data_IF_747305370286
#
_entry.id   IF_747305370286
#
_cell.length_a   1.000
_cell.length_b   1.000
_cell.length_c   1.000
_cell.angle_alpha   90.00
_cell.angle_beta   90.00
_cell.angle_gamma   90.00
#
_symmetry.space_group_name_H-M   'P 1'
#
loop_
_entity.id
_entity.type
_entity.pdbx_description
1 polymer ?
#
# COMPACT_ATOMS: atom_id res chain seq x y z
N UNK A 1 13.13 39.39 7.80
CA UNK A 1 13.91 39.40 6.98
C UNK A 1 15.26 38.15 7.49
N UNK A 2 14.90 36.96 6.72
CA UNK A 2 15.85 36.21 7.32
C UNK A 2 16.83 36.10 6.24
N UNK A 3 17.94 35.91 6.34
CA UNK A 3 19.18 35.97 5.64
C UNK A 3 19.34 35.03 4.41
N UNK A 4 19.53 35.49 3.21
CA UNK A 4 19.57 34.70 2.28
C UNK A 4 21.26 34.09 2.57
N UNK A 5 20.98 32.24 2.98
CA UNK A 5 22.36 31.78 3.01
C UNK A 5 22.90 31.30 1.61
N UNK A 6 24.20 32.34 1.31
CA UNK A 6 24.79 31.79 0.01
C UNK A 6 25.26 30.39 0.07
N UNK A 7 25.07 29.57 0.16
CA UNK A 7 24.97 27.93 -0.26
C UNK A 7 24.43 27.30 -1.23
N UNK A 8 24.32 28.18 -2.41
CA UNK A 8 23.59 28.15 -3.33
C UNK A 8 23.94 26.37 -4.78
N UNK A 9 24.45 25.64 -4.31
CA UNK A 9 24.16 24.05 -5.18
C UNK A 9 23.46 24.06 -5.74
N UNK A 10 22.86 23.34 -6.77
CA UNK A 10 21.74 22.83 -7.12
C UNK A 10 20.55 22.19 -6.46
N UNK A 11 19.87 23.28 -6.89
CA UNK A 11 18.52 22.74 -5.86
C UNK A 11 17.45 22.79 -6.92
N UNK A 12 16.06 21.83 -6.87
CA UNK A 12 14.66 22.35 -7.33
C UNK A 12 13.86 22.98 -6.25
N UNK A 13 13.33 24.17 -6.50
CA UNK A 13 12.22 24.57 -5.73
C UNK A 13 11.29 24.83 -6.75
N UNK A 14 9.74 24.54 -5.94
CA UNK A 14 8.93 24.76 -6.16
C UNK A 14 8.08 25.92 -5.37
N UNK A 15 7.73 27.12 -5.97
CA UNK A 15 6.94 28.21 -5.09
C UNK A 15 5.29 28.22 -5.79
N UNK A 16 4.73 28.24 -4.48
CA UNK A 16 3.12 28.12 -4.82
C UNK A 16 2.54 27.86 -6.23
N UNK A 17 3.08 26.48 -6.15
CA UNK A 17 2.49 25.56 -7.37
C UNK A 17 0.94 25.38 -6.98
N UNK A 18 -0.31 25.38 -8.10
CA UNK A 18 -1.29 25.43 -8.36
C UNK A 18 -1.28 24.69 -9.61
N UNK A 19 -2.12 23.21 -9.31
CA UNK A 19 -2.48 21.87 -10.56
C UNK A 19 -3.91 21.91 -10.35
N UNK A 20 -4.30 22.34 -11.41
CA UNK A 20 -6.19 21.94 -11.87
C UNK A 20 -6.13 20.89 -12.94
N UNK A 21 -7.06 20.00 -12.69
CA UNK A 21 -7.78 19.39 -13.76
C UNK A 21 -9.12 19.63 -13.90
N UNK A 22 -9.50 20.31 -15.02
CA UNK A 22 -10.91 20.85 -15.15
C UNK A 22 -11.02 21.75 -14.19
N UNK A 23 -12.36 21.66 -13.52
CA UNK A 23 -12.73 22.49 -12.03
C UNK A 23 -12.09 21.95 -11.04
N UNK A 24 -11.36 20.42 -10.91
CA UNK A 24 -10.72 20.07 -9.39
C UNK A 24 -9.47 20.44 -9.29
N UNK A 25 -8.90 21.49 -8.17
CA UNK A 25 -7.53 21.89 -7.72
C UNK A 25 -7.16 20.65 -7.08
N UNK A 26 -6.00 20.12 -7.66
CA UNK A 26 -5.12 19.14 -6.99
C UNK A 26 -4.05 18.97 -6.10
N UNK A 27 -3.32 20.23 -6.43
CA UNK A 27 -2.62 21.33 -5.80
C UNK A 27 -2.94 22.48 -5.49
N UNK A 28 -2.71 22.95 -4.30
CA UNK A 28 -2.85 24.44 -3.89
C UNK A 28 -1.84 24.89 -3.57
N UNK A 29 -1.52 26.06 -3.85
CA UNK A 29 -0.40 27.35 -3.63
C UNK A 29 1.18 26.06 -3.18
N UNK A 30 1.24 24.82 -3.32
CA UNK A 30 2.09 23.89 -2.90
C UNK A 30 3.42 24.75 -3.08
N UNK A 31 4.64 25.33 -1.60
CA UNK A 31 5.83 24.93 -2.09
C UNK A 31 7.21 23.52 -1.94
N UNK A 32 7.59 23.29 -2.41
CA UNK A 32 8.48 22.32 -2.11
C UNK A 32 9.96 23.09 -2.78
N UNK A 33 10.98 22.26 -1.58
CA UNK A 33 12.35 22.21 -2.15
C UNK A 33 13.28 20.89 -1.78
N UNK A 34 14.04 20.68 -2.92
CA UNK A 34 14.92 19.66 -2.54
C UNK A 34 16.60 19.57 -3.10
N UNK A 35 17.41 19.58 -1.65
CA UNK A 35 18.74 19.45 -2.20
C UNK A 35 19.62 18.53 -2.75
N UNK A 36 20.28 18.20 -3.51
CA UNK A 36 21.38 17.36 -3.52
C UNK A 36 21.56 16.56 -2.58
N UNK A 37 22.00 15.31 -2.16
CA UNK A 37 22.06 14.70 -0.77
C UNK A 37 20.96 14.43 0.16
N UNK A 38 20.18 14.96 0.30
CA UNK A 38 18.76 14.90 0.90
C UNK A 38 18.01 13.75 0.23
N UNK A 39 17.49 13.18 1.76
CA UNK A 39 16.12 12.58 1.02
C UNK A 39 15.21 12.93 1.93
N UNK A 40 14.53 13.40 0.84
CA UNK A 40 12.74 14.37 1.32
C UNK A 40 11.81 12.89 1.31
N UNK A 41 11.47 13.01 2.38
CA UNK A 41 10.11 12.30 2.75
C UNK A 41 8.93 13.12 1.99
N UNK A 42 7.92 12.20 1.42
CA UNK A 42 6.79 12.87 0.81
C UNK A 42 5.41 11.49 0.92
N UNK A 43 4.70 12.25 2.48
CA UNK A 43 3.44 11.73 3.11
C UNK A 43 2.54 12.48 2.79
N UNK A 44 1.28 11.80 2.16
CA UNK A 44 0.11 11.99 2.37
C UNK A 44 -1.06 11.10 2.06
N UNK A 45 -2.51 11.16 2.25
CA UNK A 45 -3.01 9.82 2.08
C UNK A 45 -3.62 10.03 0.09
N UNK A 46 -4.48 9.19 0.04
CA UNK A 46 -4.66 8.43 -1.35
C UNK A 46 -5.88 9.71 -2.02
N UNK A 47 -5.11 10.51 -3.25
CA UNK A 47 -5.78 11.67 -3.92
C UNK A 47 -5.16 13.07 -3.00
N UNK A 48 -4.25 12.93 -1.89
CA UNK A 48 -3.42 14.06 -1.21
C UNK A 48 -2.64 15.04 -2.44
N UNK A 49 -1.87 14.44 -3.86
CA UNK A 49 -1.67 15.39 -4.77
C UNK A 49 -0.27 14.86 -5.34
N UNK A 50 0.40 13.52 -3.94
CA UNK A 50 1.54 12.96 -3.97
C UNK A 50 2.30 12.87 -5.48
N UNK A 51 1.45 11.85 -6.42
CA UNK A 51 1.79 11.46 -7.72
C UNK A 51 1.80 12.90 -8.91
N UNK A 52 1.04 13.87 -8.67
CA UNK A 52 0.57 15.38 -9.52
C UNK A 52 1.87 15.92 -8.91
N UNK A 53 2.82 15.93 -7.63
CA UNK A 53 3.99 16.84 -7.72
C UNK A 53 4.80 15.55 -8.19
N UNK A 54 5.27 14.69 -8.00
CA UNK A 54 6.41 13.79 -8.81
C UNK A 54 5.64 13.54 -10.33
N UNK A 55 4.55 14.05 -10.94
CA UNK A 55 4.58 14.09 -12.30
C UNK A 55 4.72 15.81 -12.53
N UNK A 56 4.61 16.79 -11.56
CA UNK A 56 5.33 17.87 -12.33
C UNK A 56 6.89 18.05 -12.18
N UNK A 57 7.53 17.84 -11.07
CA UNK A 57 8.83 17.31 -11.26
C UNK A 57 9.79 16.32 -11.99
N UNK A 58 8.95 15.52 -13.11
CA UNK A 58 9.76 14.93 -13.82
C UNK A 58 9.23 15.60 -14.99
N UNK A 59 8.40 16.73 -15.27
CA UNK A 59 7.59 17.19 -16.36
C UNK A 59 6.84 16.81 -17.32
N UNK A 60 6.19 15.60 -16.92
CA UNK A 60 5.06 15.05 -17.31
C UNK A 60 3.69 16.31 -17.49
N UNK A 61 3.23 16.78 -16.29
CA UNK A 61 2.25 17.73 -16.11
C UNK A 61 3.32 19.59 -15.57
N UNK A 62 2.37 20.03 -16.32
CA UNK A 62 2.84 21.17 -16.31
C UNK A 62 1.82 22.21 -15.01
N UNK A 63 2.60 23.29 -14.55
CA UNK A 63 1.57 23.91 -13.37
C UNK A 63 0.49 24.73 -14.08
N UNK A 64 -0.54 24.87 -13.74
CA UNK A 64 -1.52 25.61 -13.53
C UNK A 64 -1.37 27.50 -13.33
N UNK A 65 -0.76 27.35 -12.30
CA UNK A 65 0.36 28.79 -11.81
C UNK A 65 1.61 28.46 -10.83
N UNK A 66 2.32 29.34 -10.43
CA UNK A 66 3.70 29.28 -9.20
C UNK A 66 4.51 29.69 -10.63
N UNK A 67 5.87 28.83 -10.07
CA UNK A 67 7.22 29.03 -10.40
C UNK A 67 7.97 28.00 -10.28
N UNK A 68 7.97 26.86 -10.97
CA UNK A 68 9.33 25.55 -10.81
C UNK A 68 10.97 26.68 -11.74
N UNK A 69 11.58 26.16 -10.36
CA UNK A 69 13.21 27.00 -10.48
C UNK A 69 14.08 25.99 -10.06
N UNK A 70 15.61 25.67 -10.65
CA UNK A 70 16.51 24.84 -10.32
C UNK A 70 17.44 25.69 -11.25
N UNK A 71 18.42 25.69 -9.64
CA UNK A 71 19.71 26.62 -9.18
C UNK A 71 19.60 28.00 -9.73
N UNK A 72 18.15 28.58 -8.90
CA UNK A 72 17.55 29.79 -9.29
C UNK A 72 17.49 29.90 -10.02
N UNK A 73 17.19 29.53 -11.11
CA UNK A 73 16.75 29.71 -12.67
C UNK A 73 15.37 29.31 -13.06
N UNK A 74 14.28 30.11 -13.17
CA UNK A 74 13.40 29.65 -13.89
C UNK A 74 13.54 28.46 -14.69
N UNK A 75 12.41 27.70 -14.60
CA UNK A 75 12.71 26.35 -16.00
C UNK A 75 11.45 25.54 -16.05
N UNK A 76 10.58 25.55 -17.14
CA UNK A 76 9.90 24.54 -18.11
C UNK A 76 10.36 23.14 -18.36
N UNK A 77 9.67 22.20 -17.69
CA UNK A 77 9.85 21.08 -17.19
C UNK A 77 9.31 20.14 -18.63
N UNK A 78 9.82 19.71 -19.62
CA UNK A 78 9.06 18.61 -20.27
C UNK A 78 9.76 17.22 -19.95
N UNK A 79 9.82 15.80 -19.88
CA UNK A 79 10.04 14.67 -19.67
C UNK A 79 11.28 14.94 -20.13
N UNK A 80 11.38 14.95 -20.96
CA UNK A 80 13.27 15.25 -21.86
C UNK A 80 14.12 16.15 -21.46
N UNK A 81 13.71 17.25 -21.08
CA UNK A 81 14.21 18.55 -20.02
C UNK A 81 14.31 18.06 -18.66
N UNK A 82 13.47 17.19 -17.78
CA UNK A 82 13.95 16.94 -16.62
C UNK A 82 15.05 15.60 -16.54
N UNK A 83 15.13 14.85 -17.43
CA UNK A 83 16.40 14.16 -17.62
C UNK A 83 17.33 14.18 -17.87
N UNK A 84 17.52 15.65 -18.91
CA UNK A 84 18.43 16.40 -18.99
C UNK A 84 19.20 17.12 -17.63
N UNK A 85 18.32 17.46 -16.77
CA UNK A 85 18.48 17.99 -15.73
C UNK A 85 19.13 17.01 -14.82
N UNK A 86 18.97 15.76 -14.83
CA UNK A 86 18.98 14.35 -14.45
C UNK A 86 17.90 14.42 -13.22
N UNK A 87 16.78 14.36 -13.81
CA UNK A 87 15.35 14.09 -12.77
C UNK A 87 15.23 12.83 -13.21
N UNK A 88 15.39 11.55 -12.41
CA UNK A 88 14.93 10.61 -12.67
C UNK A 88 13.42 9.90 -12.09
N UNK A 89 12.74 9.14 -12.61
CA UNK A 89 11.57 9.00 -11.93
C UNK A 89 11.83 7.08 -11.71
N UNK A 90 11.86 6.52 -10.76
CA UNK A 90 11.64 5.29 -10.35
C UNK A 90 10.37 4.80 -10.22
N UNK A 91 9.61 4.26 -10.85
CA UNK A 91 8.46 3.47 -11.36
C UNK A 91 8.08 2.80 -9.81
N UNK A 92 6.48 3.28 -9.30
CA UNK A 92 6.24 1.98 -8.68
C UNK A 92 6.08 0.60 -9.30
N UNK A 93 5.45 0.53 -10.73
CA UNK A 93 4.88 -0.79 -10.99
C UNK A 93 6.64 -1.11 -12.01
N UNK A 94 6.78 -2.02 -11.64
CA UNK A 94 8.90 -2.14 -11.85
C UNK A 94 8.42 -3.24 -13.07
N UNK A 95 7.75 -3.56 -13.11
CA UNK A 95 7.79 -4.56 -14.65
C UNK A 95 7.88 -4.20 -15.85
N UNK A 96 6.17 -2.58 -15.41
CA UNK A 96 6.18 -2.03 -16.36
C UNK A 96 7.00 -0.98 -17.16
N UNK A 97 8.00 -1.17 -16.22
CA UNK A 97 9.36 -0.19 -16.54
C UNK A 97 10.78 -0.97 -17.08
N UNK A 98 10.34 -2.20 -16.67
CA UNK A 98 11.79 -2.91 -17.72
C UNK A 98 11.04 -3.45 -18.93
N UNK A 99 12.11 -3.65 -19.62
CA UNK A 99 12.30 -4.79 -20.87
C UNK A 99 12.43 -6.65 -20.25
N UNK A 100 11.23 -6.64 -19.72
CA UNK A 100 11.28 -8.10 -18.99
C UNK A 100 12.09 -9.46 -19.83
N UNK A 101 11.92 -9.40 -21.44
CA UNK A 101 12.93 -10.65 -21.77
C UNK A 101 14.41 -10.22 -22.39
N UNK A 102 14.52 -9.01 -22.24
CA UNK A 102 15.85 -8.46 -22.31
C UNK A 102 16.83 -9.05 -21.07
N UNK A 103 17.94 -8.81 -21.51
CA UNK A 103 18.85 -9.03 -20.56
C UNK A 103 19.21 -7.74 -19.70
N UNK A 104 19.56 -8.42 -18.23
CA UNK A 104 19.58 -7.11 -17.42
C UNK A 104 20.08 -6.03 -17.38
N UNK A 105 21.45 -5.80 -18.45
CA UNK A 105 22.23 -4.86 -19.28
C UNK A 105 22.10 -4.30 -19.99
N UNK A 106 20.88 -4.74 -21.16
CA UNK A 106 20.09 -3.66 -21.78
C UNK A 106 19.07 -2.74 -21.38
N UNK A 107 18.77 -3.24 -20.00
CA UNK A 107 17.76 -2.40 -19.12
C UNK A 107 18.30 -1.39 -18.51
N UNK A 108 19.84 -1.67 -18.01
CA UNK A 108 20.55 -0.66 -17.52
C UNK A 108 21.31 0.36 -18.01
N UNK A 109 21.52 -0.05 -19.09
CA UNK A 109 22.50 0.99 -20.19
C UNK A 109 21.39 1.46 -21.40
N UNK A 110 22.00 2.66 -21.52
CA UNK A 110 21.05 4.02 -22.52
C UNK A 110 21.16 2.77 -23.83
N UNK A 111 19.67 2.71 -24.57
CA UNK A 111 19.74 2.62 -26.03
C UNK A 111 20.88 2.38 -26.86
N UNK A 112 20.74 3.99 -27.07
CA UNK A 112 22.29 4.16 -27.63
C UNK A 112 23.45 4.07 -27.64
N UNK A 113 23.57 3.53 -26.84
CA UNK A 113 25.05 3.13 -26.16
C UNK A 113 24.97 1.49 -26.81
N UNK A 114 24.28 1.02 -26.15
CA UNK A 114 23.62 -0.47 -26.68
C UNK A 114 23.78 -1.04 -28.39
N UNK A 115 23.48 -0.20 -28.95
CA UNK A 115 23.70 -0.41 -30.45
C UNK A 115 25.19 -0.29 -31.35
N UNK A 116 25.88 0.19 -30.04
CA UNK A 116 27.00 0.94 -30.99
C UNK A 116 27.98 0.19 -30.39
N UNK A 117 28.08 -0.47 -29.31
CA UNK A 117 29.08 -1.47 -28.32
C UNK A 117 29.06 -2.90 -28.27
N UNK A 118 30.37 -3.28 -28.42
CA UNK A 118 30.47 -4.85 -28.60
C UNK A 118 29.50 -5.46 -26.86
N UNK A 119 28.81 -6.30 -27.49
CA UNK A 119 27.94 -6.81 -26.39
C UNK A 119 29.19 -7.43 -24.73
N UNK A 120 30.22 -8.06 -24.79
CA UNK A 120 31.39 -7.43 -24.27
C UNK A 120 31.24 -7.02 -23.34
N UNK A 121 31.90 -5.26 -23.61
CA UNK A 121 32.28 -4.45 -22.88
C UNK A 121 30.70 -3.58 -22.27
N UNK A 122 29.55 -3.28 -23.20
CA UNK A 122 28.44 -3.62 -22.16
C UNK A 122 28.12 -4.43 -21.25
N UNK A 123 28.11 -5.62 -20.80
CA UNK A 123 27.95 -6.51 -19.84
C UNK A 123 29.27 -6.17 -18.80
N UNK A 124 30.49 -5.42 -19.24
CA UNK A 124 31.46 -5.21 -18.15
C UNK A 124 31.00 -3.98 -17.35
N UNK A 125 30.45 -2.94 -18.21
CA UNK A 125 30.11 -1.41 -17.96
C UNK A 125 28.85 -1.69 -17.12
N UNK A 126 27.63 -2.61 -17.46
CA UNK A 126 26.36 -3.06 -16.79
C UNK A 126 27.03 -3.72 -15.47
N UNK A 127 28.17 -4.35 -15.01
CA UNK A 127 28.66 -5.06 -14.24
C UNK A 127 28.85 -4.15 -12.76
N UNK A 128 29.46 -2.29 -13.63
CA UNK A 128 30.00 -2.07 -12.72
C UNK A 128 28.79 -1.18 -12.11
N UNK A 129 27.78 -1.10 -13.20
CA UNK A 129 27.15 0.32 -12.71
C UNK A 129 26.12 -0.97 -11.18
N UNK A 130 25.62 -2.19 -11.69
CA UNK A 130 24.97 -3.07 -10.61
C UNK A 130 25.75 -3.12 -9.83
N UNK A 131 27.22 -3.48 -9.84
CA UNK A 131 27.61 -3.21 -8.26
C UNK A 131 27.41 -2.32 -7.61
N UNK A 132 27.50 -0.70 -8.27
CA UNK A 132 27.06 0.18 -7.37
C UNK A 132 25.73 0.40 -6.67
N UNK A 133 24.73 -0.53 -6.85
CA UNK A 133 23.30 -0.57 -6.34
C UNK A 133 23.22 -1.69 -5.69
N UNK A 134 24.74 -2.57 -5.09
CA UNK A 134 24.76 -3.90 -4.41
C UNK A 134 24.01 -5.18 -4.79
N UNK A 135 24.10 -5.09 -6.28
CA UNK A 135 23.99 -6.38 -7.46
C UNK A 135 25.27 -6.76 -7.73
N UNK A 136 25.29 -7.90 -7.23
CA UNK A 136 26.19 -8.80 -7.86
C UNK A 136 25.42 -10.33 -8.63
N UNK A 137 24.96 -10.34 -9.98
CA UNK A 137 23.78 -11.13 -10.78
C UNK A 137 24.76 -10.90 -12.15
N UNK A 138 24.05 -11.72 -12.92
CA UNK A 138 24.26 -12.05 -14.24
C UNK A 138 23.90 -11.46 -15.47
N UNK A 139 24.57 -10.24 -15.75
CA UNK A 139 23.96 -9.05 -16.34
C UNK A 139 23.40 -9.39 -17.97
N UNK A 140 23.88 -10.51 -17.96
CA UNK A 140 22.99 -11.51 -19.74
C UNK A 140 21.65 -11.83 -19.24
N UNK A 141 21.67 -12.02 -18.02
CA UNK A 141 20.27 -12.91 -17.59
C UNK A 141 19.48 -12.16 -17.91
N UNK A 142 18.20 -12.38 -18.93
CA UNK A 142 16.78 -11.76 -18.51
C UNK A 142 15.98 -10.98 -17.56
N UNK A 143 15.97 -9.66 -17.57
CA UNK A 143 15.45 -9.09 -16.58
C UNK A 143 14.04 -9.50 -15.73
N UNK A 144 13.07 -10.10 -16.32
CA UNK A 144 12.15 -10.74 -15.63
C UNK A 144 12.03 -12.19 -14.86
N UNK A 145 13.53 -12.70 -15.44
CA UNK A 145 13.82 -13.91 -14.29
C UNK A 145 14.82 -13.32 -13.01
N UNK A 146 14.63 -12.00 -12.91
CA UNK A 146 14.70 -11.89 -11.05
C UNK A 146 14.09 -11.81 -10.17
N UNK A 147 13.84 -11.92 -9.12
CA UNK A 147 12.89 -10.86 -8.15
C UNK A 147 12.63 -9.57 -7.77
N UNK A 148 11.72 -8.98 -7.53
CA UNK A 148 11.42 -7.74 -7.64
C UNK A 148 12.25 -7.02 -6.98
N UNK A 149 13.23 -7.01 -5.89
CA UNK A 149 14.02 -6.33 -5.72
C UNK A 149 14.83 -6.23 -5.87
N UNK A 150 15.64 -7.59 -6.52
CA UNK A 150 16.79 -6.87 -7.59
C UNK A 150 16.32 -6.24 -8.88
N UNK A 151 14.76 -6.35 -9.28
CA UNK A 151 14.30 -6.04 -10.62
C UNK A 151 14.05 -4.24 -10.15
N UNK A 152 13.67 -3.41 -9.09
CA UNK A 152 13.99 -2.10 -8.91
C UNK A 152 15.35 -1.83 -8.39
N UNK A 153 16.46 -2.48 -8.06
CA UNK A 153 17.90 -1.85 -8.10
C UNK A 153 18.04 -1.94 -9.38
N UNK A 154 17.96 -2.61 -10.51
CA UNK A 154 18.53 -2.90 -11.76
C UNK A 154 17.63 -1.20 -12.64
N UNK A 155 16.22 -1.05 -11.77
CA UNK A 155 16.03 0.90 -12.05
C UNK A 155 16.82 1.83 -11.68
N UNK A 156 16.96 1.56 -10.53
CA UNK A 156 17.56 2.59 -10.21
C UNK A 156 19.29 2.90 -10.76
N UNK A 157 19.58 1.32 -11.15
CA UNK A 157 21.43 1.23 -11.58
C UNK A 157 20.75 2.31 -12.77
N UNK A 158 19.69 2.20 -13.92
CA UNK A 158 19.58 2.82 -15.13
C UNK A 158 19.40 4.34 -14.85
N UNK A 159 18.91 4.73 -13.84
CA UNK A 159 18.84 5.78 -13.52
C UNK A 159 20.39 6.66 -12.93
N UNK A 160 21.17 5.77 -11.96
CA UNK A 160 22.77 6.14 -11.64
C UNK A 160 23.35 6.72 -13.41
N UNK A 161 23.13 5.70 -14.06
CA UNK A 161 23.82 5.22 -15.38
C UNK A 161 23.79 6.37 -16.61
N UNK A 162 22.62 7.17 -15.85
CA UNK A 162 21.81 7.95 -16.51
C UNK A 162 22.43 9.73 -16.19
N UNK A 163 23.14 9.31 -15.18
CA UNK A 163 23.39 10.70 -14.17
C UNK A 163 22.23 11.48 -13.49
N UNK A 164 21.40 10.72 -12.94
CA UNK A 164 20.67 10.96 -12.51
C UNK A 164 21.23 11.74 -11.00
N UNK A 165 20.90 12.76 -11.26
CA UNK A 165 21.11 14.29 -10.08
C UNK A 165 19.66 13.77 -8.65
N UNK A 166 18.48 13.74 -9.35
CA UNK A 166 17.65 13.83 -8.46
C UNK A 166 16.99 12.48 -8.59
N UNK A 167 16.55 11.26 -7.70
CA UNK A 167 15.82 9.83 -7.85
C UNK A 167 14.14 10.55 -7.24
N UNK A 168 13.37 9.87 -7.72
CA UNK A 168 12.17 10.56 -7.61
C UNK A 168 11.10 9.13 -7.26
N UNK A 169 11.45 8.52 -6.33
CA UNK A 169 10.78 7.17 -5.80
C UNK A 169 9.54 7.16 -5.37
N UNK A 170 8.69 6.31 -6.36
CA UNK A 170 6.92 6.24 -5.98
C UNK A 170 6.54 4.49 -4.98
N UNK A 171 6.49 4.50 -3.76
CA UNK A 171 6.67 3.42 -3.07
C UNK A 171 7.25 2.36 -3.43
N UNK A 172 8.88 2.72 -3.38
CA UNK A 172 10.02 1.36 -3.61
C UNK A 172 9.54 0.06 -2.63
N UNK A 173 9.59 0.71 -1.36
CA UNK A 173 9.05 -0.86 -1.05
C UNK A 173 7.96 -1.40 -0.64
N UNK A 174 6.93 -0.92 -1.16
CA UNK A 174 5.63 -1.37 -0.61
C UNK A 174 5.29 -2.85 -0.96
N UNK A 175 5.89 -3.42 -2.24
CA UNK A 175 5.85 -4.97 -1.95
C UNK A 175 7.14 -5.43 -2.14
N UNK A 176 7.83 -5.69 -0.81
CA UNK A 176 9.49 -5.92 -0.89
C UNK A 176 9.33 -6.54 0.61
N UNK A 177 10.19 -7.66 0.78
CA UNK A 177 10.25 -7.88 2.56
C UNK A 177 10.63 -7.23 2.96
N UNK A 178 10.33 -6.63 4.36
CA UNK A 178 11.41 -6.09 5.67
C UNK A 178 12.78 -6.09 5.20
N UNK A 179 13.73 -7.22 5.17
CA UNK A 179 14.48 -7.53 4.66
C UNK A 179 15.18 -6.56 3.19
N UNK A 180 14.41 -6.97 2.33
CA UNK A 180 14.86 -6.47 1.41
C UNK A 180 14.51 -4.93 0.91
N UNK A 181 13.78 -4.29 2.08
CA UNK A 181 13.42 -3.11 1.99
C UNK A 181 14.05 -2.21 2.56
N UNK A 182 14.60 -2.98 4.01
CA UNK A 182 16.16 -2.42 4.59
C UNK A 182 17.21 -1.86 3.83
N UNK A 183 17.68 -2.96 2.93
CA UNK A 183 18.41 -2.84 2.29
C UNK A 183 18.99 -2.17 0.75
N UNK A 184 17.15 -1.47 0.49
CA UNK A 184 17.27 -0.72 -0.70
C UNK A 184 17.00 0.45 0.31
N UNK A 185 16.56 0.91 1.45
CA UNK A 185 16.84 2.17 2.09
C UNK A 185 18.33 2.23 2.68
N UNK A 186 19.27 1.41 3.21
CA UNK A 186 20.81 1.88 2.87
C UNK A 186 21.22 2.03 1.83
N UNK A 187 20.73 1.46 0.63
CA UNK A 187 21.38 1.89 -0.51
C UNK A 187 20.79 2.91 -1.10
N UNK A 188 19.76 3.93 -0.56
CA UNK A 188 19.09 5.38 -0.89
C UNK A 188 20.02 6.32 -0.06
N UNK A 189 20.67 5.49 1.11
CA UNK A 189 21.26 6.88 2.45
C UNK A 189 22.58 6.92 1.47
N UNK A 190 23.04 5.79 0.78
CA UNK A 190 24.44 5.84 0.24
C UNK A 190 24.71 6.62 -0.93
N UNK A 191 23.45 6.57 -1.53
CA UNK A 191 23.21 7.54 -2.56
C UNK A 191 23.13 8.76 -2.81
N UNK A 192 22.66 9.03 -1.23
CA UNK A 192 22.57 10.75 -0.78
C UNK A 192 23.78 11.06 -0.11
N UNK A 193 24.49 10.11 0.47
CA UNK A 193 25.67 10.62 0.74
C UNK A 193 26.72 10.81 -0.45
N UNK A 194 26.55 10.59 -1.57
CA UNK A 194 27.16 10.62 -2.65
C UNK A 194 26.86 11.96 -3.76
N UNK A 195 25.31 12.43 -2.72
CA UNK A 195 24.82 14.18 -3.27
C UNK A 195 24.13 13.82 -4.46
N UNK A 196 22.98 12.95 -4.28
CA UNK A 196 22.32 12.35 -4.58
C UNK A 196 20.62 12.87 -3.97
N UNK A 197 20.29 14.01 -4.69
CA UNK A 197 18.74 14.01 -3.76
C UNK A 197 17.78 13.18 -4.00
N UNK A 198 17.31 12.43 -3.17
CA UNK A 198 15.58 11.96 -3.39
C UNK A 198 14.48 12.10 -2.87
N UNK A 199 13.23 12.16 -3.42
CA UNK A 199 12.19 12.14 -3.13
C UNK A 199 11.89 10.73 -2.61
N UNK A 200 11.53 10.31 -1.52
CA UNK A 200 11.00 8.84 -0.91
C UNK A 200 9.60 9.66 -0.84
N UNK A 201 8.75 8.73 -1.81
CA UNK A 201 6.78 8.86 -1.42
C UNK A 201 7.00 7.24 -0.85
N UNK A 202 6.54 7.70 0.43
CA UNK A 202 6.13 6.00 1.47
C UNK A 202 4.55 6.75 2.00
N UNK A 203 3.88 5.43 2.19
CA UNK A 203 3.07 6.03 3.72
C UNK A 203 3.16 4.75 4.87
N UNK A 204 4.75 4.22 4.82
CA UNK A 204 5.14 3.17 5.96
C UNK A 204 5.94 4.60 6.66
N UNK A 205 5.68 5.09 8.06
CA UNK A 205 6.39 6.03 8.78
C UNK A 205 7.64 5.75 9.44
N UNK A 206 7.71 4.44 9.46
CA UNK A 206 8.96 3.88 9.76
C UNK A 206 10.32 4.09 9.15
N UNK A 207 9.58 3.82 7.65
CA UNK A 207 11.28 3.91 6.75
C UNK A 207 11.35 5.68 6.66
N UNK A 208 10.64 6.25 6.96
CA UNK A 208 10.63 8.09 7.08
C UNK A 208 11.98 8.06 8.39
N UNK A 209 11.36 8.00 9.18
CA UNK A 209 12.00 7.89 10.59
C UNK A 209 13.42 7.70 10.14
N UNK A 210 13.88 6.46 9.43
CA UNK A 210 15.22 6.06 9.52
C UNK A 210 16.32 6.46 8.16
N UNK A 211 15.68 7.37 6.86
CA UNK A 211 16.42 8.11 6.61
C UNK A 211 16.14 8.99 6.00
N UNK A 212 15.31 9.97 6.38
CA UNK A 212 14.86 10.89 6.11
C UNK A 212 15.36 11.80 6.55
N UNK A 213 15.68 13.65 6.25
CA UNK A 213 16.29 14.58 6.87
C UNK A 213 15.15 15.00 6.89
N UNK A 214 14.36 15.66 6.16
CA UNK A 214 13.23 16.46 5.91
C UNK A 214 11.93 15.78 5.37
N UNK A 215 10.97 15.98 5.66
CA UNK A 215 9.34 15.82 5.61
C UNK A 215 8.09 16.27 4.65
N UNK A 216 7.79 16.09 4.06
CA UNK A 216 6.44 17.35 3.64
C UNK A 216 5.18 16.23 3.58
N UNK A 217 3.99 16.91 4.27
CA UNK A 217 3.44 16.02 4.30
C UNK A 217 1.80 17.08 3.59
N UNK A 218 1.25 16.03 2.54
CA UNK A 218 -0.04 16.82 1.92
C UNK A 218 -1.47 16.08 2.06
N UNK A 219 -1.86 17.35 2.53
CA UNK A 219 -3.79 16.97 2.77
C UNK A 219 -4.68 17.82 1.67
N UNK A 220 -5.66 17.40 0.78
CA UNK A 220 -6.33 17.84 -0.10
C UNK A 220 -5.05 18.80 -1.01
N UNK A 221 -4.19 18.56 -1.58
CA UNK A 221 -3.35 19.67 -2.74
C UNK A 221 -2.60 20.42 -1.86
N UNK A 222 -2.69 20.83 -0.25
CA UNK A 222 -1.59 21.40 0.19
C UNK A 222 -0.83 20.45 1.00
N UNK A 223 -0.05 21.45 1.63
CA UNK A 223 1.05 21.35 2.46
C UNK A 223 0.62 21.22 3.67
N UNK A 224 0.56 20.63 5.03
CA UNK A 224 0.34 20.62 6.41
C UNK A 224 1.19 20.53 7.48
N UNK A 225 2.42 19.98 6.91
CA UNK A 225 3.85 20.36 7.49
C UNK A 225 4.78 19.85 6.09
N UNK A 226 5.92 20.40 7.11
CA UNK A 226 7.04 21.05 6.55
C UNK A 226 8.02 20.57 7.48
N UNK A 227 9.23 20.07 7.76
CA UNK A 227 10.03 19.74 8.32
C UNK A 227 10.55 18.54 9.14
N UNK A 228 11.69 18.24 10.11
CA UNK A 228 12.38 17.09 9.80
C UNK A 228 11.12 16.05 11.07
N UNK A 229 11.43 14.78 10.17
CA UNK A 229 10.04 13.90 10.45
C UNK A 229 10.59 13.25 12.27
N UNK A 230 11.52 13.24 12.91
CA UNK A 230 11.83 13.43 13.59
C UNK A 230 11.94 14.54 14.38
N UNK A 231 11.27 14.44 16.17
CA UNK A 231 10.73 13.50 16.52
C UNK A 231 9.03 13.47 16.86
N UNK A 232 8.29 13.15 15.78
CA UNK A 232 6.92 12.77 15.28
C UNK A 232 6.54 11.84 15.71
N UNK A 233 5.49 11.55 16.64
CA UNK A 233 4.59 10.86 16.67
C UNK A 233 4.01 9.94 15.76
N UNK A 234 3.58 8.51 16.19
CA UNK A 234 2.80 8.15 14.58
C UNK A 234 1.53 8.48 14.60
N UNK A 235 1.09 9.33 16.32
CA UNK A 235 -0.25 10.04 16.35
C UNK A 235 -0.30 11.36 16.02
N UNK A 236 1.21 11.51 15.68
CA UNK A 236 1.24 13.60 14.69
C UNK A 236 0.89 13.45 13.94
N UNK A 237 2.19 12.11 12.84
CA UNK A 237 1.86 11.96 11.54
C UNK A 237 0.57 12.08 10.81
N UNK A 238 -0.06 10.89 11.66
CA UNK A 238 -1.61 10.27 11.52
C UNK A 238 -2.24 11.88 11.57
N UNK A 239 -2.53 12.82 12.53
CA UNK A 239 -3.36 13.84 12.59
C UNK A 239 -2.87 14.96 11.67
N UNK A 240 -1.83 14.97 11.09
CA UNK A 240 -1.46 16.29 10.06
C UNK A 240 -1.82 15.27 8.97
N UNK A 241 -1.89 13.92 8.37
CA UNK A 241 -2.72 13.37 7.36
C UNK A 241 -4.16 13.46 7.24
N UNK A 242 -4.49 13.08 8.84
CA UNK A 242 -6.54 12.88 8.86
C UNK A 242 -6.64 13.96 8.72
N UNK A 243 -6.39 15.19 9.30
CA UNK A 243 -7.00 16.39 9.90
C UNK A 243 -7.85 16.00 11.06
N UNK A 244 -7.78 15.34 11.78
CA UNK A 244 -8.87 14.92 13.11
C UNK A 244 -7.81 14.61 13.91
N UNK A 245 -7.63 14.71 15.21
CA UNK A 245 -7.16 14.08 16.03
C UNK A 245 -7.65 12.62 16.26
N UNK A 246 -6.81 11.72 16.39
CA UNK A 246 -6.86 10.40 16.62
C UNK A 246 -7.81 10.35 18.17
N UNK A 247 -9.67 10.55 18.15
CA UNK A 247 -9.64 9.68 19.25
C UNK A 247 -9.10 8.82 19.91
N UNK A 248 -8.83 8.33 20.97
CA UNK A 248 -7.90 7.51 21.80
C UNK A 248 -8.71 5.81 21.13
N UNK A 249 -8.37 4.98 21.52
CA UNK A 249 -8.41 4.07 20.87
C UNK A 249 -9.91 3.66 21.37
N UNK A 250 -10.80 3.05 20.22
CA UNK A 250 -12.11 2.76 20.50
C UNK A 250 -12.00 1.84 21.50
N UNK A 251 -12.09 1.82 22.38
CA UNK A 251 -12.79 0.31 23.51
C UNK A 251 -12.96 -0.78 22.67
N UNK A 252 -12.28 -1.44 22.64
CA UNK A 252 -12.54 -2.77 22.63
C UNK A 252 -13.68 -3.21 22.82
N UNK A 253 -14.50 -4.44 22.01
CA UNK A 253 -15.81 -5.15 22.98
C UNK A 253 -15.14 -6.37 23.36
N UNK A 254 -15.99 -6.78 24.52
CA UNK A 254 -15.58 -7.60 25.97
C UNK A 254 -16.64 -8.98 24.81
N UNK A 255 -15.24 -10.13 24.82
CA UNK A 255 -16.35 -10.99 24.24
C UNK A 255 -17.12 -11.66 25.50
N UNK A 256 -18.28 -12.26 25.08
CA UNK A 256 -19.58 -12.65 26.22
C UNK A 256 -18.68 -14.08 26.55
N UNK A 257 -17.93 -14.70 26.71
CA UNK A 257 -17.55 -16.18 27.27
C UNK A 257 -18.08 -16.98 26.42
N UNK A 258 -19.18 -17.07 25.60
CA UNK A 258 -19.42 -17.83 24.85
C UNK A 258 -18.75 -18.70 23.26
N UNK A 259 -18.66 -19.23 23.47
CA UNK A 259 -17.75 -19.50 21.94
C UNK A 259 -19.08 -19.75 20.93
N UNK A 260 -18.33 -18.74 19.93
CA UNK A 260 -19.94 -19.04 18.71
C UNK A 260 -19.39 -20.00 17.94
N UNK A 261 -18.15 -20.12 17.46
CA UNK A 261 -17.22 -20.54 15.58
C UNK A 261 -16.09 -21.56 17.02
N UNK A 262 -16.23 -23.28 16.31
CA UNK A 262 -15.46 -24.29 16.51
C UNK A 262 -15.34 -24.34 15.77
N UNK A 263 -13.77 -24.93 15.33
CA UNK A 263 -13.57 -25.66 13.88
C UNK A 263 -12.60 -26.44 14.14
N UNK A 264 -12.42 -27.40 13.61
CA UNK A 264 -10.89 -27.85 13.16
C UNK A 264 -10.52 -28.11 11.69
N UNK A 265 -9.85 -27.03 11.53
CA UNK A 265 -9.68 -27.11 9.68
C UNK A 265 -8.56 -27.28 8.96
N UNK A 266 -8.91 -28.18 7.92
CA UNK A 266 -7.89 -29.03 7.26
C UNK A 266 -7.03 -27.93 5.91
N UNK A 267 -6.05 -27.39 6.23
CA UNK A 267 -5.22 -27.04 5.29
C UNK A 267 -4.36 -27.77 4.42
N UNK A 268 -4.73 -28.24 3.32
CA UNK A 268 -4.26 -29.17 2.00
C UNK A 268 -3.13 -28.86 1.43
N UNK A 269 -2.69 -27.28 1.49
CA UNK A 269 -1.86 -26.42 1.02
C UNK A 269 -0.23 -26.75 1.89
N UNK A 270 -0.52 -27.12 3.17
CA UNK A 270 0.20 -27.05 4.04
C UNK A 270 0.30 -28.70 4.92
N UNK A 271 -0.38 -29.57 4.19
CA UNK A 271 -0.30 -30.71 4.81
C UNK A 271 -1.35 -30.85 6.53
N UNK A 272 -1.16 -29.67 6.87
CA UNK A 272 -1.98 -29.72 8.82
C UNK A 272 -3.38 -29.82 8.68
N UNK A 273 -3.53 -29.86 10.11
CA UNK A 273 -4.86 -29.32 10.59
C UNK A 273 -5.01 -28.32 11.34
N UNK A 274 -5.66 -27.31 11.90
CA UNK A 274 -5.07 -26.57 13.31
C UNK A 274 -6.64 -26.43 13.99
N UNK A 275 -6.78 -26.48 15.05
CA UNK A 275 -8.11 -25.68 15.98
C UNK A 275 -7.99 -24.29 16.17
N UNK A 276 -9.20 -23.52 15.48
CA UNK A 276 -9.60 -22.31 15.97
C UNK A 276 -11.10 -22.27 17.00
N UNK A 277 -10.91 -21.30 17.59
CA UNK A 277 -12.20 -20.79 18.45
C UNK A 277 -12.22 -19.52 18.75
N UNK A 278 -13.61 -18.82 18.26
CA UNK A 278 -14.00 -17.81 18.63
C UNK A 278 -15.28 -17.16 19.33
N UNK A 279 -15.16 -16.42 20.19
CA UNK A 279 -16.06 -16.05 21.08
C UNK A 279 -17.14 -15.00 20.55
N UNK A 280 -18.20 -15.27 21.09
CA UNK A 280 -19.41 -14.05 20.94
C UNK A 280 -19.51 -12.65 21.31
N UNK A 281 -19.15 -11.77 20.17
CA UNK A 281 -18.62 -9.98 20.38
C UNK A 281 -17.05 -10.38 20.60
N UNK A 282 -16.25 -11.26 19.81
CA UNK A 282 -15.10 -11.40 19.41
C UNK A 282 -14.36 -10.74 18.30
N UNK A 283 -13.17 -10.51 18.48
CA UNK A 283 -12.55 -10.06 16.99
C UNK A 283 -11.31 -10.86 17.54
N UNK A 284 -11.41 -11.58 16.40
CA UNK A 284 -9.73 -13.22 16.39
C UNK A 284 -8.76 -12.75 15.80
N UNK A 285 -8.06 -12.02 16.37
CA UNK A 285 -6.67 -11.60 15.30
C UNK A 285 -6.07 -12.82 14.87
N UNK A 286 -5.68 -12.52 13.31
CA UNK A 286 -4.93 -13.77 12.68
C UNK A 286 -3.46 -13.26 12.11
N UNK A 287 -2.37 -13.48 12.96
CA UNK A 287 -1.39 -12.88 12.81
C UNK A 287 -0.27 -14.05 11.73
N UNK A 288 0.50 -13.72 10.34
CA UNK A 288 1.77 -14.15 10.25
C UNK A 288 2.27 -13.52 8.88
N UNK A 289 3.39 -14.47 8.38
CA UNK A 289 3.81 -13.65 7.32
C UNK A 289 3.22 -14.16 5.88
N UNK A 290 3.58 -13.35 4.63
CA UNK A 290 2.51 -13.75 3.34
C UNK A 290 2.81 -15.56 3.33
N UNK A 291 1.69 -16.16 2.78
CA UNK A 291 2.08 -17.82 2.70
C UNK A 291 2.27 -18.23 3.97
N UNK A 292 1.15 -18.12 5.25
CA UNK A 292 1.63 -18.35 6.53
C UNK A 292 0.54 -19.32 6.83
N UNK A 293 -0.77 -19.42 5.83
CA UNK A 293 -2.04 -20.17 6.00
C UNK A 293 -3.18 -19.53 6.11
N UNK A 294 -3.00 -17.85 6.63
CA UNK A 294 -4.41 -17.35 7.01
C UNK A 294 -5.33 -17.53 5.65
N UNK A 295 -4.80 -17.22 4.57
CA UNK A 295 -6.06 -16.67 3.26
C UNK A 295 -6.30 -18.27 3.27
N UNK A 296 -5.87 -19.05 3.41
CA UNK A 296 -5.85 -20.37 3.28
C UNK A 296 -7.46 -21.19 4.60
N UNK A 297 -6.77 -20.57 5.67
CA UNK A 297 -7.81 -20.77 6.84
C UNK A 297 -9.26 -20.10 6.62
N UNK A 298 -9.41 -18.90 6.03
CA UNK A 298 -10.21 -18.19 6.17
C UNK A 298 -11.20 -18.99 4.75
N UNK A 299 -10.62 -19.12 3.63
CA UNK A 299 -11.27 -19.99 2.50
C UNK A 299 -12.10 -20.93 3.01
N UNK A 300 -10.65 -21.67 3.55
CA UNK A 300 -11.53 -23.27 4.18
C UNK A 300 -12.50 -23.04 5.15
N UNK A 301 -13.31 -22.03 5.85
CA UNK A 301 -13.66 -21.76 6.75
C UNK A 301 -14.96 -21.51 5.93
N UNK A 302 -14.90 -20.64 4.89
CA UNK A 302 -15.91 -20.08 3.97
C UNK A 302 -16.36 -21.12 2.71
N UNK A 303 -15.89 -22.23 2.59
CA UNK A 303 -16.02 -23.44 1.76
C UNK A 303 -15.12 -23.08 0.40
N UNK A 304 -14.35 -22.67 0.64
CA UNK A 304 -13.38 -22.22 -1.07
C UNK A 304 -12.20 -23.34 -0.96
N UNK A 305 -12.15 -24.07 -0.29
CA UNK A 305 -11.38 -25.09 -0.04
C UNK A 305 -11.63 -26.79 -0.86
N UNK A 306 -12.44 -26.53 -1.29
CA UNK A 306 -12.85 -27.95 -2.32
C UNK A 306 -12.86 -28.47 -0.97
N UNK A 307 -12.51 -28.96 0.05
CA UNK A 307 -12.96 -29.79 1.20
C UNK A 307 -14.40 -29.71 2.20
N UNK A 308 -14.71 -30.46 2.70
CA UNK A 308 -15.61 -30.79 3.79
C UNK A 308 -15.35 -30.43 5.12
N UNK A 309 -15.21 -28.84 5.74
CA UNK A 309 -15.25 -28.64 6.70
C UNK A 309 -16.19 -28.94 8.13
N UNK A 310 -15.71 -29.66 9.57
CA UNK A 310 -16.82 -30.00 10.22
C UNK A 310 -16.63 -28.19 10.99
N UNK A 311 -17.98 -27.81 11.26
CA UNK A 311 -17.78 -26.63 12.29
C UNK A 311 -18.97 -26.45 12.82
N UNK A 312 -18.47 -25.91 14.53
CA UNK A 312 -19.55 -25.89 15.49
C UNK A 312 -19.68 -24.54 15.46
N UNK A 313 -21.09 -24.04 15.54
CA UNK A 313 -21.93 -22.63 15.85
C UNK A 313 -22.46 -22.78 16.71
N UNK A 314 -22.77 -22.18 18.18
CA UNK A 314 -23.89 -21.81 18.72
C UNK A 314 -23.61 -23.07 19.26
N UNK A 315 -22.78 -24.37 19.41
CA UNK A 315 -22.69 -25.86 19.90
C UNK A 315 -23.44 -26.77 18.77
N UNK A 316 -23.57 -26.60 17.43
CA UNK A 316 -24.35 -27.18 16.62
C UNK A 316 -23.35 -27.45 15.96
N UNK A 317 -23.21 -28.65 15.13
CA UNK A 317 -22.61 -29.07 13.90
C UNK A 317 -22.82 -28.97 12.95
N UNK A 318 -22.35 -28.38 12.21
CA UNK A 318 -22.20 -27.97 10.42
C UNK A 318 -21.55 -28.18 9.52
N UNK A 319 -21.75 -28.86 8.30
CA UNK A 319 -21.08 -29.27 7.45
C UNK A 319 -20.83 -28.12 5.87
N UNK A 320 -19.62 -27.36 6.08
CA UNK A 320 -19.30 -26.20 5.20
C UNK A 320 -18.66 -26.96 3.91
N UNK A 321 -19.33 -26.95 2.88
CA UNK A 321 -18.50 -27.53 1.83
C UNK A 321 -18.30 -26.61 0.51
N UNK A 322 -19.54 -25.86 0.55
CA UNK A 322 -19.40 -24.42 -0.46
C UNK A 322 -19.74 -23.48 -0.15
N UNK A 323 -19.70 -22.36 -0.36
CA UNK A 323 -19.87 -20.70 -0.21
C UNK A 323 -21.27 -20.57 0.70
N UNK A 324 -22.21 -21.09 -0.07
CA UNK A 324 -23.65 -21.20 -0.12
C UNK A 324 -24.12 -21.86 1.34
N UNK A 325 -23.36 -22.79 1.43
CA UNK A 325 -23.28 -22.96 2.79
C UNK A 325 -23.16 -22.30 3.89
N UNK A 326 -21.80 -21.63 3.85
CA UNK A 326 -21.35 -20.94 4.60
C UNK A 326 -22.64 -19.82 5.23
N UNK A 327 -22.71 -19.02 3.86
CA UNK A 327 -23.47 -17.98 3.30
C UNK A 327 -25.09 -18.46 4.08
N UNK A 328 -25.36 -19.57 4.17
CA UNK A 328 -26.55 -19.75 4.98
C UNK A 328 -26.46 -20.12 6.66
N UNK A 329 -25.34 -20.25 6.97
CA UNK A 329 -24.84 -20.58 8.48
C UNK A 329 -24.59 -19.05 8.91
N UNK A 330 -24.52 -17.95 8.52
CA UNK A 330 -24.54 -16.79 9.07
C UNK A 330 -23.15 -16.21 8.40
N UNK A 331 -22.51 -16.82 7.74
CA UNK A 331 -20.81 -16.23 6.99
C UNK A 331 -20.95 -15.09 6.14
N UNK A 332 -19.75 -14.38 6.67
CA UNK A 332 -19.52 -12.92 5.69
C UNK A 332 -18.13 -13.29 5.81
N UNK A 333 -17.52 -12.72 3.83
CA UNK A 333 -16.06 -13.16 3.70
C UNK A 333 -15.87 -12.34 2.91
N UNK A 334 -14.94 -11.33 3.38
CA UNK A 334 -14.11 -10.28 2.94
C UNK A 334 -12.85 -10.94 2.09
N UNK A 335 -12.51 -11.30 0.85
CA UNK A 335 -11.31 -11.29 0.46
C UNK A 335 -9.84 -10.86 0.52
N UNK A 336 -8.70 -10.84 0.46
CA UNK A 336 -7.65 -10.08 0.57
C UNK A 336 -7.92 -9.84 -1.10
N UNK A 337 -7.59 -10.50 -2.02
CA UNK A 337 -7.70 -10.16 -3.40
C UNK A 337 -9.11 -9.10 -3.84
N UNK A 338 -9.65 -8.08 -3.54
CA UNK A 338 -10.90 -7.44 -3.45
C UNK A 338 -11.54 -7.56 -5.06
N UNK A 339 -10.51 -6.80 -6.01
CA UNK A 339 -10.82 -6.59 -7.37
C UNK A 339 -10.72 -8.09 -8.12
N UNK A 340 -10.69 -9.14 -7.57
CA UNK A 340 -10.72 -10.47 -8.92
C UNK A 340 -11.55 -11.57 -7.46
N UNK A 341 -11.79 -11.42 -6.24
CA UNK A 341 -12.70 -12.11 -5.75
C UNK A 341 -13.73 -11.43 -4.99
N UNK A 342 -13.93 -10.19 -4.84
CA UNK A 342 -14.60 -9.19 -4.09
C UNK A 342 -15.71 -8.24 -5.50
N UNK A 343 -15.20 -8.08 -5.90
CA UNK A 343 -15.97 -7.20 -6.90
C UNK A 343 -16.12 -7.53 -8.23
N UNK A 344 -17.26 -7.16 -8.98
CA UNK A 344 -17.84 -7.21 -9.77
C UNK A 344 -17.35 -5.25 -10.82
N UNK A 345 -15.95 -5.53 -11.11
CA UNK A 345 -15.48 -3.97 -11.22
C UNK A 345 -16.53 -3.20 -12.42
N UNK A 346 -16.59 -3.78 -13.74
CA UNK A 346 -17.65 -3.28 -14.20
C UNK A 346 -19.13 -3.28 -13.89
N UNK A 347 -19.77 -3.38 -13.21
CA UNK A 347 -21.02 -3.59 -12.55
C UNK A 347 -21.00 -2.31 -11.21
N UNK A 348 -22.24 -1.55 -11.53
CA UNK A 348 -22.34 -0.52 -10.59
C UNK A 348 -22.07 -0.95 -9.02
N UNK A 349 -21.80 0.43 -8.30
CA UNK A 349 -21.38 -0.11 -6.97
C UNK A 349 -22.93 -0.75 -6.32
N UNK A 350 -24.08 0.28 -6.58
CA UNK A 350 -25.19 -0.64 -6.51
C UNK A 350 -25.66 -2.35 -6.22
N UNK A 351 -25.21 -2.91 -7.77
CA UNK A 351 -25.37 -4.16 -8.06
C UNK A 351 -23.82 -5.04 -7.15
N UNK A 352 -23.00 -3.97 -7.34
CA UNK A 352 -22.06 -5.01 -6.25
C UNK A 352 -22.76 -5.21 -4.76
N UNK A 353 -23.57 -3.98 -4.49
CA UNK A 353 -23.40 -4.14 -3.21
C UNK A 353 -24.48 -5.05 -2.49
N UNK A 354 -25.25 -5.14 -3.82
CA UNK A 354 -26.56 -6.26 -3.66
C UNK A 354 -26.38 -7.91 -3.96
N UNK A 355 -25.58 -8.10 -4.32
CA UNK A 355 -25.03 -9.71 -4.84
C UNK A 355 -25.18 -10.27 -4.43
N UNK A 356 -24.94 -9.91 -2.92
CA UNK A 356 -25.57 -11.75 -2.00
C UNK A 356 -26.68 -11.60 -1.49
N UNK A 357 -27.52 -10.04 -0.65
CA UNK A 357 -28.96 -10.03 -0.63
C UNK A 357 -29.82 -9.94 -1.68
N UNK A 358 -29.85 -9.79 -2.47
CA UNK A 358 -30.69 -9.46 -3.49
C UNK A 358 -31.76 -8.77 -3.81
N UNK A 359 -31.50 -7.87 -2.84
CA UNK A 359 -32.76 -6.75 -2.47
C UNK A 359 -31.98 -5.11 -2.59
N UNK A 360 -32.30 -4.15 -3.49
CA UNK A 360 -31.69 -3.17 -3.31
C UNK A 360 -32.31 -2.08 -2.03
N UNK A 361 -32.91 -2.18 -0.73
CA UNK A 361 -33.46 -2.08 0.26
C UNK A 361 -32.03 -1.08 0.65
N UNK A 362 -31.93 -0.29 1.41
CA UNK A 362 -31.05 0.63 2.00
C UNK A 362 -29.26 0.56 1.75
N UNK A 363 -29.12 -0.01 0.38
CA UNK A 363 -27.40 0.49 0.02
C UNK A 363 -27.19 1.49 0.17
N UNK A 364 -28.29 2.86 0.40
CA UNK A 364 -27.05 4.21 0.60
C UNK A 364 -27.10 4.20 1.73
N UNK A 365 -27.92 3.95 3.12
CA UNK A 365 -27.63 3.70 4.31
C UNK A 365 -26.34 2.75 4.90
N UNK A 366 -26.03 1.95 3.89
CA UNK A 366 -24.92 0.58 4.26
C UNK A 366 -23.83 1.80 3.90
N UNK A 367 -23.88 2.06 2.61
CA UNK A 367 -22.72 2.66 2.09
C UNK A 367 -22.10 4.18 2.67
N UNK A 368 -23.09 4.75 3.16
CA UNK A 368 -23.06 5.87 4.38
C UNK A 368 -22.81 5.92 5.17
N UNK A 369 -23.04 4.49 6.09
CA UNK A 369 -22.34 3.98 7.50
C UNK A 369 -20.84 3.98 6.94
N UNK A 370 -20.50 3.01 5.85
CA UNK A 370 -18.76 3.12 5.63
C UNK A 370 -18.16 4.18 5.09
N UNK A 371 -18.75 5.48 5.15
CA UNK A 371 -18.77 7.15 4.22
C UNK A 371 -17.66 6.52 2.98
N UNK A 372 -18.72 5.59 2.37
CA UNK A 372 -18.27 5.44 0.66
C UNK A 372 -17.85 6.47 0.29
N UNK A 373 -16.97 7.22 -0.90
CA UNK A 373 -16.97 8.40 -1.68
C UNK A 373 -17.29 7.96 -2.95
N UNK A 374 -17.97 8.28 -3.61
CA UNK A 374 -18.74 8.53 -4.70
C UNK A 374 -20.17 9.43 -5.48
N UNK A 375 -19.76 9.82 -6.43
CA UNK A 375 -20.53 10.45 -7.88
C UNK A 375 -21.94 9.84 -7.68
N UNK A 376 -21.90 8.71 -8.01
CA UNK A 376 -23.30 7.99 -8.71
C UNK A 376 -23.24 6.80 -7.88
N UNK A 377 -24.41 6.05 -7.48
CA UNK A 377 -24.07 4.52 -7.29
C UNK A 377 -24.49 4.05 -7.91
N UNK A 378 -24.95 4.44 -9.38
CA UNK A 378 -24.50 3.58 -10.64
C UNK A 378 -23.42 3.45 -11.44
N UNK A 379 -22.63 4.57 -11.19
CA UNK A 379 -21.11 4.06 -11.70
C UNK A 379 -20.75 2.58 -11.39
N UNK A 380 -19.70 2.82 -12.26
CA UNK A 380 -19.08 1.46 -12.16
C UNK A 380 -17.80 0.85 -11.22
N UNK A 381 -17.76 0.19 -10.15
CA UNK A 381 -16.76 0.06 -9.14
C UNK A 381 -15.44 0.16 -9.93
N UNK A 382 -14.98 -0.01 -10.48
CA UNK A 382 -13.86 0.34 -11.26
C UNK A 382 -12.81 1.90 -10.97
N UNK A 383 -14.02 2.96 -11.09
CA UNK A 383 -13.87 3.92 -11.46
C UNK A 383 -13.41 4.65 -9.50
N UNK A 384 -13.50 3.83 -8.50
CA UNK A 384 -13.63 4.23 -7.16
C UNK A 384 -12.09 3.95 -7.35
N UNK A 385 -12.04 4.91 -5.81
CA UNK A 385 -10.40 4.36 -5.19
C UNK A 385 -10.64 3.42 -4.48
N UNK A 386 -9.35 2.65 -4.03
CA UNK A 386 -9.06 1.30 -3.67
C UNK A 386 -9.66 1.68 -2.29
N UNK A 387 -9.56 2.25 -1.26
CA UNK A 387 -10.29 2.32 -0.29
C UNK A 387 -11.76 2.56 -0.31
N UNK A 388 -12.58 2.98 -1.20
CA UNK A 388 -13.70 2.50 -1.53
C UNK A 388 -14.50 1.89 -2.18
N UNK A 389 -13.25 1.12 -2.94
CA UNK A 389 -13.92 -0.51 -3.47
C UNK A 389 -13.93 -1.68 -2.07
N UNK A 390 -12.62 -1.36 -1.15
CA UNK A 390 -12.69 -2.47 -0.06
C UNK A 390 -13.92 -2.09 0.40
N UNK A 391 -14.59 -0.98 1.36
CA UNK A 391 -15.73 -0.15 1.63
C UNK A 391 -17.00 -0.87 0.73
N UNK A 392 -16.87 -0.76 -0.76
CA UNK A 392 -18.38 -1.69 -1.35
C UNK A 392 -18.06 -3.09 -0.65
N UNK A 393 -17.26 -4.08 -0.74
CA UNK A 393 -16.83 -5.71 -0.63
C UNK A 393 -17.18 -5.74 0.85
N UNK A 394 -16.83 -4.31 1.93
CA UNK A 394 -17.92 -4.61 3.05
C UNK A 394 -19.33 -4.05 3.19
N UNK A 395 -19.63 -3.37 2.14
CA UNK A 395 -21.02 -2.81 2.43
C UNK A 395 -22.21 -3.72 2.23
N UNK A 396 -21.47 -4.94 0.67
CA UNK A 396 -22.15 -6.33 0.34
C UNK A 396 -22.44 -7.29 1.73
N UNK A 397 -21.98 -7.19 2.42
CA UNK A 397 -22.07 -8.49 3.58
C UNK A 397 -22.87 -7.59 4.83
N UNK A 398 -22.95 -5.86 4.74
CA UNK A 398 -24.01 -5.65 5.73
C UNK A 398 -25.19 -5.27 5.72
N UNK A 399 -25.70 -5.30 4.39
CA UNK A 399 -26.97 -5.70 4.16
C UNK A 399 -27.94 -6.31 4.95
N UNK A 400 -27.18 -7.79 5.02
CA UNK A 400 -28.24 -8.68 5.92
C UNK A 400 -27.41 -8.50 7.58
N UNK A 401 -28.00 -9.01 8.02
CA UNK A 401 -27.44 -9.12 9.70
C UNK A 401 -26.71 -10.78 9.48
N UNK A 402 -25.21 -11.00 9.45
CA UNK A 402 -24.10 -11.78 9.64
C UNK A 402 -24.10 -12.02 10.82
N UNK A 403 -23.63 -13.06 11.38
CA UNK A 403 -23.11 -13.06 12.95
C UNK A 403 -21.66 -13.40 12.78
N UNK A 404 -20.86 -13.82 11.78
CA UNK A 404 -19.23 -14.93 11.70
C UNK A 404 -18.92 -13.61 10.64
N UNK A 405 -17.98 -12.80 10.79
CA UNK A 405 -17.32 -12.37 9.60
C UNK A 405 -15.60 -12.56 9.40
N UNK A 406 -15.53 -12.89 8.20
CA UNK A 406 -14.39 -13.36 7.97
C UNK A 406 -13.58 -12.71 6.95
N UNK A 407 -12.27 -12.03 7.34
CA UNK A 407 -12.06 -10.60 6.69
C UNK A 407 -10.61 -11.10 6.85
N UNK A 408 -9.81 -10.81 5.48
CA UNK A 408 -8.55 -11.39 4.85
C UNK A 408 -8.02 -10.05 4.44
N UNK A 409 -6.86 -9.79 4.78
CA UNK A 409 -6.03 -8.65 5.17
C UNK A 409 -7.20 -7.15 4.26
N UNK A 410 -7.97 -7.26 5.45
CA UNK A 410 -9.26 -6.11 4.90
C UNK A 410 -8.40 -4.81 4.77
N UNK A 411 -7.29 -4.30 5.11
CA UNK A 411 -6.64 -2.85 5.45
C UNK A 411 -5.76 -3.10 4.12
N UNK A 412 -5.13 -4.17 3.51
CA UNK A 412 -4.24 -4.46 2.65
C UNK A 412 -4.51 -3.10 1.14
N UNK A 413 -3.64 -2.31 0.78
CA UNK A 413 -3.59 -1.63 -0.39
C UNK A 413 -4.92 -0.16 -0.18
N UNK A 414 -5.27 -0.25 1.00
CA UNK A 414 -6.06 0.71 1.28
C UNK A 414 -5.07 2.18 2.10
N UNK A 415 -5.93 3.27 1.95
CA UNK A 415 -5.16 4.45 2.80
C UNK A 415 -5.21 4.30 4.62
N UNK A 416 -4.71 5.24 5.32
CA UNK A 416 -5.33 5.28 6.81
C UNK A 416 -6.39 6.02 6.72
N UNK A 417 -7.14 6.69 5.85
CA UNK A 417 -8.40 6.98 6.68
C UNK A 417 -9.15 6.24 6.38
N UNK A 418 -9.17 4.91 5.10
CA UNK A 418 -10.23 3.93 4.96
C UNK A 418 -9.71 2.89 5.88
N UNK A 419 -8.12 2.60 6.09
CA UNK A 419 -7.84 1.57 7.42
C UNK A 419 -9.36 2.27 8.36
N UNK A 420 -8.81 3.22 8.94
CA UNK A 420 -9.77 3.78 10.28
C UNK A 420 -10.97 3.53 10.05
N UNK A 421 -11.76 3.80 9.30
CA UNK A 421 -13.27 3.02 8.64
C UNK A 421 -13.63 1.64 8.49
N UNK A 422 -12.43 0.95 8.17
CA UNK A 422 -12.44 -0.32 8.58
C UNK A 422 -12.03 -0.90 9.71
N UNK A 423 -11.15 -0.50 10.69
CA UNK A 423 -11.43 -1.02 12.40
C UNK A 423 -12.77 -0.31 12.75
N UNK A 424 -13.03 0.66 12.66
CA UNK A 424 -14.26 1.23 13.81
C UNK A 424 -15.31 0.49 13.29
N UNK A 425 -15.56 -0.14 12.10
CA UNK A 425 -16.73 -0.60 11.35
C UNK A 425 -16.59 -2.91 12.49
N UNK A 426 -15.14 -2.76 12.70
CA UNK A 426 -14.85 -4.29 12.79
C UNK A 426 -15.10 -3.96 14.41
N UNK A 427 -14.83 -3.11 14.84
CA UNK A 427 -14.85 -2.85 16.54
C UNK A 427 -16.89 -3.03 16.61
N UNK A 428 -17.08 -2.20 15.75
CA UNK A 428 -18.61 -1.72 16.10
C UNK A 428 -19.40 -3.24 16.24
N UNK A 429 -19.25 -3.93 15.02
CA UNK A 429 -19.74 -5.07 14.53
C UNK A 429 -19.42 -6.45 15.93
N UNK A 430 -18.10 -6.18 16.32
CA UNK A 430 -18.19 -7.15 17.72
C UNK A 430 -18.53 -6.64 18.69
N UNK A 431 -18.98 -5.14 19.12
CA UNK A 431 -19.76 -4.60 20.25
C UNK A 431 -21.46 -5.02 19.91
N UNK A 432 -21.78 -5.58 18.84
CA UNK A 432 -22.91 -5.96 18.39
C UNK A 432 -23.25 -7.27 18.80
N UNK A 433 -22.51 -8.20 19.15
CA UNK A 433 -22.17 -9.84 19.26
C UNK A 433 -21.96 -10.26 18.57
N UNK A 434 -21.51 -9.51 17.35
CA UNK A 434 -20.80 -10.52 15.94
C UNK A 434 -19.35 -11.02 16.52
N UNK A 435 -18.84 -11.85 15.90
CA UNK A 435 -17.57 -12.87 15.56
C UNK A 435 -17.02 -12.50 14.66
N UNK A 436 -15.70 -12.07 14.63
CA UNK A 436 -14.99 -11.48 13.52
C UNK A 436 -13.52 -12.01 13.48
N UNK A 437 -13.23 -12.78 12.70
CA UNK A 437 -11.94 -13.43 12.36
C UNK A 437 -11.41 -12.22 11.26
N UNK A 438 -10.49 -11.94 11.89
CA UNK A 438 -9.33 -10.37 11.10
C UNK A 438 -8.03 -11.11 10.98
N UNK A 439 -7.54 -11.16 9.44
CA UNK A 439 -6.15 -11.89 9.33
C UNK A 439 -5.38 -10.56 9.31
N UNK A 440 -4.56 -10.20 9.32
CA UNK A 440 -3.37 -9.03 8.77
C UNK A 440 -1.82 -9.72 9.04
N UNK A 441 -1.13 -9.24 8.39
CA UNK A 441 0.42 -9.42 8.54
C UNK A 441 1.31 -8.33 9.15
N UNK A 442 0.36 -6.84 8.93
CA UNK A 442 0.77 -6.21 10.38
C UNK A 442 0.42 -6.41 11.63
N UNK A 443 1.01 -6.49 12.85
CA UNK A 443 1.19 -6.63 13.69
C UNK A 443 0.18 -5.72 14.32
N UNK A 444 0.51 -4.24 14.28
CA UNK A 444 0.44 -3.28 14.88
C UNK A 444 -1.22 -3.52 14.42
N UNK A 445 -2.05 -3.77 13.45
CA UNK A 445 -3.51 -3.53 13.32
C UNK A 445 -3.85 -4.34 13.99
N UNK A 446 -3.66 -5.71 13.92
CA UNK A 446 -4.02 -6.87 15.24
C UNK A 446 -4.41 -6.21 16.78
N UNK A 447 -3.10 -5.96 16.80
CA UNK A 447 -2.74 -5.32 18.34
C UNK A 447 -4.00 -4.46 18.80
N UNK A 448 -4.54 -3.52 17.36
CA UNK A 448 -5.64 -2.28 17.34
C UNK A 448 -6.83 -2.84 17.66
N UNK A 449 -7.70 -4.04 16.71
CA UNK A 449 -8.40 -4.27 17.16
C UNK A 449 -8.43 -5.13 17.31
N UNK A 450 -8.25 -6.43 17.67
CA UNK A 450 -8.30 -8.14 18.04
C UNK A 450 -8.35 -7.92 19.85
N UNK A 451 -9.01 -9.08 20.41
CA UNK A 451 -9.27 -9.23 21.47
C UNK A 451 -8.06 -10.16 21.94
N UNK A 452 -7.88 -11.48 21.14
CA UNK A 452 -6.76 -11.97 21.04
C UNK A 452 -6.15 -12.27 19.96
N UNK A 453 -5.03 -12.91 19.83
CA UNK A 453 -4.40 -12.74 18.80
C UNK A 453 -3.64 -14.39 18.35
N UNK A 454 -3.82 -14.86 17.16
CA UNK A 454 -3.15 -16.48 16.64
C UNK A 454 -2.45 -16.39 16.26
N UNK A 455 -0.97 -16.71 15.98
CA UNK A 455 0.03 -16.26 15.20
C UNK A 455 0.09 -17.81 14.25
N UNK A 456 0.06 -17.69 12.87
CA UNK A 456 0.27 -18.67 12.23
C UNK A 456 1.77 -18.89 11.34
N UNK A 457 1.97 -20.00 11.55
CA UNK A 457 3.24 -20.06 10.55
C UNK A 457 3.46 -21.60 9.51
N UNK A 458 3.06 -21.56 8.00
CA UNK A 458 3.01 -22.87 7.54
C UNK A 458 1.80 -23.69 7.88
N UNK A 459 0.67 -23.02 8.01
CA UNK A 459 -0.51 -23.58 8.67
C UNK A 459 -0.46 -24.11 9.89
N UNK A 460 0.39 -23.83 10.66
CA UNK A 460 0.48 -23.87 12.14
C UNK A 460 0.45 -22.62 12.83
N UNK A 461 -0.20 -23.29 14.16
CA UNK A 461 -0.41 -22.13 15.35
C UNK A 461 0.98 -22.20 15.55
N UNK A 462 1.92 -21.37 15.94
CA UNK A 462 2.95 -20.76 16.24
C UNK A 462 2.88 -20.55 17.88
N UNK A 463 3.56 -20.96 18.50
CA UNK A 463 3.72 -21.05 19.98
C UNK A 463 4.74 -19.85 20.26
N UNK A 464 4.13 -18.85 21.25
CA UNK A 464 4.60 -17.71 21.50
C UNK A 464 5.95 -17.37 21.41
N UNK A 465 6.55 -16.82 20.85
CA UNK A 465 8.09 -16.84 20.47
C UNK A 465 8.50 -16.17 19.19
N UNK A 466 7.97 -16.27 17.68
CA UNK A 466 8.28 -15.61 16.65
C UNK A 466 8.81 -14.52 16.56
N UNK A 467 9.29 -13.45 16.66
CA UNK A 467 9.89 -12.20 16.61
C UNK A 467 9.73 -11.59 15.18
#
# INVERSE_FOLDING_TARGET
MVGLDEGDGLMIRLERITKQYGEVTVLDQLSFSLKPGDIHGLLGLNGAGKSTLIKLLNGTVEPTSGELSMDGKTVRLTPAEAIRHGIITVSQEVDDALYLDLPAYENVLPWQTVKRVRPQLLKERAKRVLSRVGLDIDPARPAGHYPLSVKQRILIARALESNAKYLLLDEPTAALSETDADDLLELLQTLAAEGVGIVLVTHRSDELTRVTSTSTFLRDGRVVYEGPFQPLSTEAVQTFLSGTTFEEAQEKAIPEGEIRLSAQVTLPAFQTSLSVEAYRGEVLGIGGLTGSGKTELMEALFGLSGLRQSITIDGKEHVIKEPTDAVREGFAFVPEERRRHGLFLDETIERNVIAVAGKATRVSDVLASLRVRYANVKQPVRELSGGNQQKVVFSKWLLEDRDIYLLDEPTKGIDIAAKQDVYERVIALAKQGKTVLFTSSERHELERVANRILWLDRGQIAEKGGA
#
